data_IF_507188972879
#
_entry.id   IF_507188972879
#
_cell.length_a   1.000
_cell.length_b   1.000
_cell.length_c   1.000
_cell.angle_alpha   90.00
_cell.angle_beta   90.00
_cell.angle_gamma   90.00
#
_symmetry.space_group_name_H-M   'P 1'
#
loop_
_entity.id
_entity.type
_entity.pdbx_description
1 polymer ?
#
# COMPACT_ATOMS: atom_id res chain seq x y z
N UNK A 1 21.83 4.99 -19.29
CA UNK A 1 21.35 4.41 -18.12
C UNK A 1 20.24 3.54 -18.46
N UNK A 2 19.59 2.84 -17.59
CA UNK A 2 18.27 2.75 -18.01
C UNK A 2 17.23 3.49 -17.29
N UNK A 3 16.03 3.40 -17.36
CA UNK A 3 15.06 4.50 -17.43
C UNK A 3 13.57 3.28 -17.06
N UNK A 4 12.93 3.96 -15.80
CA UNK A 4 12.26 2.77 -15.71
C UNK A 4 11.09 4.17 -14.90
N UNK A 5 9.69 3.67 -15.64
CA UNK A 5 8.32 4.58 -15.14
C UNK A 5 7.96 3.61 -14.03
N UNK A 6 7.28 4.24 -13.09
CA UNK A 6 6.73 3.62 -11.61
C UNK A 6 5.23 4.02 -11.70
N UNK A 7 3.93 3.77 -11.82
CA UNK A 7 2.56 4.26 -11.89
C UNK A 7 2.62 3.18 -10.56
N UNK A 8 1.60 4.25 -9.26
CA UNK A 8 1.18 3.23 -8.14
C UNK A 8 0.12 4.89 -7.72
N UNK A 9 -0.76 4.43 -6.50
CA UNK A 9 -1.17 5.22 -5.80
C UNK A 9 -0.49 6.54 -5.27
N UNK A 10 -0.82 7.99 -6.02
CA UNK A 10 -0.03 9.07 -5.40
C UNK A 10 -0.45 9.89 -4.19
N UNK A 11 -1.56 8.69 -3.69
CA UNK A 11 -2.01 9.41 -2.35
C UNK A 11 -1.21 10.23 -1.27
N UNK A 12 -1.43 11.20 -1.34
CA UNK A 12 -0.71 12.71 -0.84
C UNK A 12 -1.69 12.51 0.54
N UNK A 13 -2.44 11.76 0.96
CA UNK A 13 -2.96 11.86 1.88
C UNK A 13 -3.45 10.25 2.75
N UNK A 14 -2.45 9.29 2.25
CA UNK A 14 -1.83 8.16 2.63
C UNK A 14 -0.69 8.25 3.09
N UNK A 15 -0.17 7.59 4.33
CA UNK A 15 1.42 7.34 4.73
C UNK A 15 1.70 6.39 3.93
N UNK A 16 1.40 5.27 3.78
CA UNK A 16 1.62 4.05 2.96
C UNK A 16 2.17 3.81 1.67
N UNK A 17 0.99 4.79 0.83
CA UNK A 17 0.92 4.88 -1.03
C UNK A 17 2.34 5.78 -0.66
N UNK A 18 2.80 6.77 -0.14
CA UNK A 18 3.92 7.52 -0.09
C UNK A 18 5.42 6.66 0.38
N UNK A 19 5.20 5.96 1.11
CA UNK A 19 6.66 5.10 2.01
C UNK A 19 6.56 3.74 0.94
N UNK A 20 5.37 3.10 0.44
CA UNK A 20 5.97 2.29 -0.29
C UNK A 20 6.45 2.68 -2.52
N UNK A 21 6.19 3.99 -2.59
CA UNK A 21 6.35 4.47 -3.41
C UNK A 21 8.11 5.20 -3.53
N UNK A 22 8.80 5.26 -1.85
CA UNK A 22 9.96 6.15 -1.97
C UNK A 22 10.82 5.03 -1.87
N UNK A 23 10.40 3.50 -1.32
CA UNK A 23 10.89 2.59 -1.53
C UNK A 23 11.61 1.69 -2.21
N UNK A 24 10.01 1.61 -3.14
CA UNK A 24 10.62 1.22 -5.17
C UNK A 24 11.74 1.87 -5.15
N UNK A 25 11.55 3.17 -5.53
CA UNK A 25 12.21 3.81 -6.39
C UNK A 25 13.28 4.00 -5.73
N UNK A 26 13.99 4.12 -4.31
CA UNK A 26 15.08 4.10 -3.95
C UNK A 26 15.62 3.12 -4.26
N UNK A 27 15.14 1.53 -4.18
CA UNK A 27 15.74 0.16 -4.47
C UNK A 27 15.98 0.15 -6.12
N UNK A 28 15.48 0.93 -6.85
CA UNK A 28 15.54 0.87 -8.24
C UNK A 28 16.62 2.17 -8.51
N UNK A 29 16.50 2.92 -8.22
CA UNK A 29 18.29 4.07 -8.09
C UNK A 29 19.45 3.62 -7.51
N UNK A 30 19.60 2.61 -6.57
CA UNK A 30 20.70 1.70 -5.81
C UNK A 30 21.08 0.93 -6.87
N UNK A 31 20.34 0.18 -7.72
CA UNK A 31 20.78 -0.39 -8.85
C UNK A 31 21.34 0.51 -10.38
N UNK A 32 21.36 1.70 -10.01
CA UNK A 32 22.08 2.40 -11.29
C UNK A 32 20.35 2.87 -12.42
N UNK A 33 19.24 2.95 -11.90
CA UNK A 33 18.20 2.84 -12.99
C UNK A 33 17.75 4.58 -12.84
N UNK A 34 17.82 5.48 -13.72
CA UNK A 34 17.02 6.37 -13.81
C UNK A 34 15.11 5.87 -13.70
N UNK A 35 14.62 6.89 -12.18
CA UNK A 35 13.42 6.56 -12.12
C UNK A 35 12.26 7.64 -12.32
N UNK A 36 11.38 7.40 -12.48
CA UNK A 36 10.52 8.39 -12.53
C UNK A 36 9.04 8.04 -12.22
N UNK A 37 8.42 8.56 -10.56
CA UNK A 37 7.00 8.29 -10.27
C UNK A 37 5.87 8.87 -11.66
N UNK A 38 4.92 7.89 -12.64
CA UNK A 38 4.44 8.50 -13.35
C UNK A 38 2.40 9.23 -12.79
N UNK A 39 2.59 9.99 -12.43
CA UNK A 39 1.49 10.63 -12.27
C UNK A 39 0.52 11.49 -13.85
N UNK A 40 -0.83 10.34 -13.76
CA UNK A 40 -1.55 10.37 -15.01
C UNK A 40 -2.63 11.52 -14.26
N UNK A 41 -2.38 12.84 -14.56
CA UNK A 41 -3.40 13.84 -14.44
C UNK A 41 -4.52 13.98 -15.25
N UNK A 42 -4.87 13.63 -16.19
CA UNK A 42 -6.09 13.57 -17.10
C UNK A 42 -6.71 12.62 -16.80
N UNK A 43 -8.01 12.72 -17.53
CA UNK A 43 -9.02 11.75 -17.54
C UNK A 43 -8.94 11.03 -19.12
N UNK A 44 -8.08 10.02 -18.35
CA UNK A 44 -8.28 8.60 -19.95
C UNK A 44 -9.86 8.15 -19.57
N UNK A 45 -10.52 8.10 -18.88
CA UNK A 45 -12.14 8.34 -19.11
C UNK A 45 -13.14 8.51 -20.21
N UNK A 46 -13.12 7.85 -20.99
CA UNK A 46 -14.60 8.16 -22.07
C UNK A 46 -16.10 7.91 -20.99
N UNK A 47 -15.85 9.41 -21.25
CA UNK A 47 -17.84 9.23 -20.64
C UNK A 47 -18.43 8.30 -20.63
N UNK A 48 -18.49 7.88 -22.43
CA UNK A 48 -19.32 6.86 -22.34
C UNK A 48 -19.36 5.38 -21.88
N UNK A 49 -17.71 5.51 -21.57
CA UNK A 49 -17.48 3.56 -20.95
C UNK A 49 -18.46 3.51 -19.42
N UNK A 50 -18.16 4.86 -18.62
CA UNK A 50 -19.09 5.34 -17.44
C UNK A 50 -20.24 5.06 -17.30
N UNK A 51 -20.86 5.65 -18.68
CA UNK A 51 -22.51 5.27 -18.79
C UNK A 51 -22.83 3.72 -19.03
N UNK A 52 -21.80 2.58 -19.90
CA UNK A 52 -22.21 1.62 -20.44
C UNK A 52 -22.20 0.86 -19.21
N UNK A 53 -20.75 0.99 -18.62
CA UNK A 53 -20.37 0.18 -17.47
C UNK A 53 -21.51 0.15 -16.13
N UNK A 54 -22.05 1.21 -16.11
CA UNK A 54 -23.22 2.01 -15.11
C UNK A 54 -24.58 0.97 -15.69
N UNK A 55 -24.27 1.23 -16.84
CA UNK A 55 -25.93 0.59 -17.13
C UNK A 55 -25.86 -0.82 -17.22
N UNK A 56 -24.88 -1.20 -17.70
CA UNK A 56 -24.70 -3.08 -17.82
C UNK A 56 -24.71 -3.94 -16.12
N UNK A 57 -24.52 -2.68 -15.19
CA UNK A 57 -24.65 -3.15 -13.20
C UNK A 57 -25.94 -2.26 -13.44
N UNK A 58 -26.85 -1.86 -13.68
CA UNK A 58 -28.02 -1.60 -13.95
C UNK A 58 -28.91 -3.01 -14.02
N UNK A 59 -28.40 -3.58 -14.78
CA UNK A 59 -29.76 -4.31 -15.89
C UNK A 59 -29.15 -5.88 -14.85
N UNK A 60 -28.60 -5.91 -14.00
CA UNK A 60 -27.73 -7.10 -13.20
C UNK A 60 -28.13 -7.03 -11.93
N UNK A 61 -28.75 -6.05 -11.46
CA UNK A 61 -29.64 -6.54 -10.12
C UNK A 61 -29.90 -4.40 -9.45
N UNK A 62 -31.11 -4.39 -9.54
CA UNK A 62 -31.74 -2.74 -8.70
C UNK A 62 -31.63 -2.73 -7.97
N UNK A 63 -31.09 -3.88 -6.91
CA UNK A 63 -30.83 -3.88 -5.35
C UNK A 63 -29.13 -3.09 -5.37
N UNK A 64 -28.50 -3.63 -6.30
CA UNK A 64 -27.34 -2.71 -5.90
C UNK A 64 -26.78 -1.55 -5.95
N UNK A 65 -27.85 -0.83 -7.15
CA UNK A 65 -28.04 0.46 -7.24
C UNK A 65 -27.73 1.46 -5.75
N UNK A 66 -28.79 0.92 -5.12
CA UNK A 66 -29.13 1.31 -3.51
C UNK A 66 -27.41 2.01 -2.54
N UNK A 67 -27.19 0.31 -2.85
CA UNK A 67 -25.72 -0.26 -2.55
C UNK A 67 -24.79 0.92 -3.18
N UNK A 68 -24.42 0.91 -4.53
CA UNK A 68 -23.68 2.20 -5.07
C UNK A 68 -24.04 3.56 -4.92
N UNK A 69 -24.98 4.38 -4.52
CA UNK A 69 -25.42 5.80 -4.41
C UNK A 69 -25.09 5.89 -3.20
N UNK A 70 -25.45 4.99 -2.29
CA UNK A 70 -24.64 4.58 -0.56
C UNK A 70 -23.23 4.49 -0.47
N UNK A 71 -22.63 4.11 -1.35
CA UNK A 71 -21.15 3.83 -1.79
C UNK A 71 -20.44 5.11 -2.30
N UNK A 72 -21.50 6.33 -2.89
CA UNK A 72 -21.24 7.73 -3.19
C UNK A 72 -20.61 8.59 -1.51
N UNK A 73 -20.27 7.74 -0.02
CA UNK A 73 -20.05 8.09 0.86
C UNK A 73 -18.81 8.45 1.71
N UNK A 74 -18.04 7.73 0.08
CA UNK A 74 -16.67 8.50 -0.20
C UNK A 74 -16.58 9.83 -0.41
N UNK A 75 -18.02 10.54 -0.69
CA UNK A 75 -17.70 11.89 -1.58
C UNK A 75 -16.94 13.08 -0.91
N UNK A 76 -17.79 14.12 0.54
CA UNK A 76 -17.39 14.70 1.28
C UNK A 76 -15.88 13.99 2.30
N UNK A 77 -16.64 13.49 3.07
CA UNK A 77 -15.64 13.13 4.33
C UNK A 77 -14.40 12.98 3.92
N UNK A 78 -14.18 11.65 2.67
CA UNK A 78 -13.20 11.19 2.14
C UNK A 78 -12.38 12.78 1.95
N UNK A 79 -12.82 13.57 0.81
CA UNK A 79 -12.07 14.82 0.41
C UNK A 79 -11.86 15.81 1.70
N UNK A 80 -13.00 15.96 2.24
CA UNK A 80 -12.17 16.57 3.92
C UNK A 80 -11.05 16.09 4.53
N UNK A 81 -11.47 14.64 4.78
CA UNK A 81 -10.06 14.16 5.36
C UNK A 81 -8.86 14.00 4.42
N UNK A 82 -8.45 13.71 2.90
CA UNK A 82 -8.11 14.15 1.98
C UNK A 82 -7.33 15.54 2.29
N UNK A 83 -8.23 16.24 2.62
CA UNK A 83 -7.43 17.83 2.43
C UNK A 83 -6.80 18.65 3.59
N UNK A 84 -7.08 17.67 4.93
CA UNK A 84 -6.73 17.56 6.23
C UNK A 84 -5.10 17.41 5.94
N UNK A 85 -4.88 15.78 5.14
CA UNK A 85 -4.03 15.10 5.59
C UNK A 85 -2.73 16.14 4.48
N UNK A 86 -3.24 16.08 3.03
CA UNK A 86 -2.42 16.46 2.17
C UNK A 86 -1.11 17.70 2.29
N UNK A 87 -1.75 18.58 3.09
CA UNK A 87 -0.37 19.35 3.41
C UNK A 87 0.44 19.13 4.40
N UNK A 88 0.34 18.15 5.39
CA UNK A 88 1.53 17.36 5.73
C UNK A 88 2.35 16.16 5.33
N UNK A 89 1.44 15.49 4.15
CA UNK A 89 2.33 14.85 3.40
C UNK A 89 2.79 14.54 2.15
N UNK A 90 2.09 15.88 1.59
CA UNK A 90 2.82 16.42 0.28
C UNK A 90 4.29 16.97 -0.20
N UNK A 91 4.72 18.02 0.91
CA UNK A 91 5.90 18.38 1.37
C UNK A 91 7.14 16.91 1.28
N UNK A 92 6.76 15.66 2.20
CA UNK A 92 7.42 14.42 1.50
C UNK A 92 7.44 13.97 -0.39
N UNK A 93 6.45 14.01 -0.74
CA UNK A 93 6.15 13.73 -2.01
C UNK A 93 7.13 14.93 -2.64
N UNK A 94 6.91 16.04 -2.56
CA UNK A 94 7.99 16.81 -3.71
C UNK A 94 9.56 16.81 -3.60
N UNK A 95 9.51 16.40 -2.19
CA UNK A 95 11.45 16.16 -1.40
C UNK A 95 11.93 15.16 -2.19
N UNK A 96 11.01 13.59 -2.14
CA UNK A 96 11.87 12.30 -2.20
C UNK A 96 11.25 11.83 -2.84
N UNK A 97 10.40 11.87 -4.17
CA UNK A 97 9.87 11.58 -4.97
C UNK A 97 9.93 12.20 -6.47
N UNK A 98 11.25 11.40 -7.05
CA UNK A 98 10.74 12.02 -8.55
C UNK A 98 9.53 11.99 -9.37
N UNK A 99 8.67 12.89 -9.67
CA UNK A 99 7.71 12.47 -10.33
C UNK A 99 7.21 13.54 -11.54
N UNK A 100 6.98 12.50 -12.89
CA UNK A 100 6.51 13.06 -13.83
C UNK A 100 4.76 13.47 -14.23
N UNK A 101 4.61 14.51 -14.08
CA UNK A 101 3.12 14.71 -14.32
C UNK A 101 2.50 14.42 -15.99
N UNK A 102 2.06 13.56 -16.45
CA UNK A 102 1.51 13.14 -17.85
C UNK A 102 0.44 13.93 -17.57
N UNK A 103 0.00 14.60 -18.88
CA UNK A 103 -0.86 15.92 -19.29
C UNK A 103 -1.91 15.50 -19.85
N UNK A 104 -1.61 14.92 -20.72
CA UNK A 104 -2.25 14.56 -22.39
C UNK A 104 -2.40 12.81 -22.68
N UNK A 105 -2.69 12.83 -23.67
CA UNK A 105 -3.37 11.38 -23.68
C UNK A 105 -2.24 10.77 -24.81
N UNK A 106 -1.93 12.12 -25.79
CA UNK A 106 -1.10 12.04 -26.48
C UNK A 106 0.66 11.90 -25.96
N UNK A 107 0.83 12.41 -24.70
CA UNK A 107 2.09 12.11 -24.17
C UNK A 107 1.57 10.63 -23.69
N UNK A 108 1.18 9.94 -22.87
CA UNK A 108 1.03 9.04 -22.41
C UNK A 108 0.97 7.53 -23.68
N UNK A 109 0.70 7.76 -25.24
CA UNK A 109 0.71 6.83 -26.48
C UNK A 109 2.36 7.26 -26.56
N UNK A 110 3.04 8.16 -25.70
CA UNK A 110 4.65 7.99 -26.57
C UNK A 110 5.45 7.75 -25.71
N UNK A 111 4.80 7.82 -24.45
CA UNK A 111 6.04 7.81 -23.28
C UNK A 111 6.95 6.40 -23.36
N UNK A 112 6.15 5.64 -23.77
CA UNK A 112 6.82 3.60 -24.05
C UNK A 112 8.25 3.79 -25.04
N UNK A 113 8.48 5.08 -25.23
CA UNK A 113 9.86 5.11 -26.31
C UNK A 113 10.82 5.44 -25.55
N UNK A 114 10.55 6.07 -23.96
CA UNK A 114 11.28 6.80 -23.28
C UNK A 114 11.61 6.07 -21.94
N UNK A 115 11.34 5.33 -21.90
CA UNK A 115 11.73 4.16 -20.92
C UNK A 115 11.81 2.89 -21.14
N UNK A 116 12.44 1.78 -20.22
CA UNK A 116 12.86 0.20 -20.64
C UNK A 116 11.77 -0.46 -20.36
N UNK A 117 11.23 0.04 -19.27
CA UNK A 117 9.82 -0.85 -18.71
C UNK A 117 9.59 0.15 -17.89
N UNK A 118 8.54 -0.14 -17.35
CA UNK A 118 7.40 0.34 -15.78
C UNK A 118 6.65 -0.43 -15.58
N UNK A 119 6.17 -0.08 -14.12
CA UNK A 119 6.70 -1.14 -13.06
C UNK A 119 5.02 -0.11 -12.68
N UNK A 120 4.17 -1.30 -12.19
CA UNK A 120 3.04 -1.08 -11.38
C UNK A 120 3.83 -1.59 -9.98
N UNK A 121 3.16 -0.11 -9.51
CA UNK A 121 3.62 -0.23 -7.79
C UNK A 121 2.71 -1.18 -7.04
N UNK A 122 3.36 -1.08 -5.77
CA UNK A 122 2.45 -1.79 -4.71
C UNK A 122 1.28 -1.03 -4.46
N UNK A 123 0.70 -1.77 -3.31
CA UNK A 123 -0.54 -1.18 -2.45
C UNK A 123 -1.93 -1.80 -3.57
N UNK A 124 -3.22 -1.12 -3.19
CA UNK A 124 -4.31 -1.67 -3.30
C UNK A 124 -4.60 -0.44 -4.70
N UNK A 125 -3.49 -0.84 -5.89
CA UNK A 125 -3.34 -0.45 -7.24
C UNK A 125 -4.57 -1.39 -8.04
N UNK A 126 -4.67 -2.74 -7.53
CA UNK A 126 -5.94 -3.31 -8.30
C UNK A 126 -7.24 -3.41 -7.66
N UNK A 127 -7.52 -2.93 -6.66
CA UNK A 127 -8.99 -2.85 -6.11
C UNK A 127 -9.97 -2.09 -7.01
N UNK A 128 -10.95 -3.35 -6.64
CA UNK A 128 -12.53 -2.65 -7.53
C UNK A 128 -13.15 -1.49 -7.60
N UNK A 129 -12.74 -0.42 -6.96
CA UNK A 129 -13.16 0.76 -6.72
C UNK A 129 -12.83 1.60 -8.22
N UNK A 130 -11.51 1.03 -8.49
CA UNK A 130 -10.84 1.91 -10.22
C UNK A 130 -11.40 1.46 -11.50
N UNK A 131 -12.76 0.96 -11.65
CA UNK A 131 -13.30 -0.16 -12.67
C UNK A 131 -12.99 0.98 -14.00
N UNK A 132 -12.40 2.06 -14.13
CA UNK A 132 -12.21 3.49 -15.02
C UNK A 132 -11.00 3.54 -15.45
N UNK A 133 -9.66 2.55 -14.37
CA UNK A 133 -8.38 3.33 -14.64
C UNK A 133 -7.36 2.07 -14.91
N UNK A 134 -7.59 1.78 -16.51
CA UNK A 134 -6.71 0.24 -16.30
C UNK A 134 -4.84 1.11 -16.35
N UNK A 135 -4.77 2.03 -15.99
CA UNK A 135 -3.11 2.82 -16.46
C UNK A 135 -2.52 1.83 -15.08
N UNK A 136 -3.53 1.36 -14.05
CA UNK A 136 -2.66 0.30 -13.03
C UNK A 136 -2.31 -1.09 -13.60
N UNK A 137 -2.60 -1.17 -14.63
CA UNK A 137 -2.26 -2.92 -15.28
C UNK A 137 -1.62 -1.93 -16.74
N UNK A 138 -1.07 -0.54 -16.66
CA UNK A 138 0.19 -0.36 -17.73
C UNK A 138 -0.50 -0.45 -19.15
N UNK A 139 -2.11 -0.13 -19.43
CA UNK A 139 -2.31 -1.13 -20.81
C UNK A 139 -2.10 0.13 -21.95
N UNK A 140 -1.61 1.03 -21.56
CA UNK A 140 -0.78 1.83 -22.73
C UNK A 140 0.26 1.91 -23.00
N UNK A 141 1.28 0.73 -22.42
CA UNK A 141 2.84 0.18 -22.63
C UNK A 141 2.65 -0.97 -23.53
N UNK A 142 3.83 -1.36 -24.42
CA UNK A 142 3.94 -2.69 -24.96
C UNK A 142 3.99 -3.89 -24.00
N UNK A 143 3.49 -4.91 -24.66
CA UNK A 143 3.47 -5.74 -23.25
C UNK A 143 5.12 -6.42 -23.10
N UNK A 144 5.88 -6.33 -23.73
CA UNK A 144 7.44 -6.51 -22.98
C UNK A 144 7.95 -5.58 -21.98
N UNK A 145 7.44 -4.76 -22.04
CA UNK A 145 7.71 -3.21 -20.95
C UNK A 145 6.97 -3.45 -20.02
N UNK A 146 5.78 -4.27 -19.56
CA UNK A 146 4.82 -4.34 -18.38
C UNK A 146 5.28 -5.04 -17.31
N UNK A 147 5.30 -4.65 -16.24
CA UNK A 147 5.69 -5.10 -15.12
C UNK A 147 4.89 -4.74 -13.78
N UNK A 148 5.06 -5.78 -13.00
CA UNK A 148 3.92 -5.43 -11.45
C UNK A 148 5.39 -5.79 -10.53
N UNK A 149 5.31 -5.17 -9.39
CA UNK A 149 5.76 -5.69 -8.14
C UNK A 149 4.74 -5.05 -6.74
N UNK A 150 4.44 -6.21 -6.10
CA UNK A 150 3.56 -6.29 -5.27
C UNK A 150 2.80 -6.06 -4.88
N UNK A 151 1.60 -5.98 -6.15
CA UNK A 151 0.55 -5.19 -6.92
C UNK A 151 -0.78 -6.04 -5.82
N UNK A 152 -1.57 -5.22 -5.52
CA UNK A 152 -2.65 -5.81 -3.93
C UNK A 152 -3.70 -5.48 -4.67
N UNK A 153 -5.11 -6.74 -4.90
CA UNK A 153 -6.11 -6.36 -5.43
C UNK A 153 -7.63 -5.57 -3.80
N UNK A 154 -6.49 -5.92 -3.03
CA UNK A 154 -6.98 -5.43 -1.59
C UNK A 154 -8.30 -6.04 -1.73
N UNK A 155 -8.95 -7.23 -2.18
CA UNK A 155 -9.87 -8.08 -1.83
C UNK A 155 -9.71 -9.53 -2.24
N UNK A 156 -10.59 -10.27 -1.38
CA UNK A 156 -10.30 -11.49 -1.35
C UNK A 156 -11.04 -12.52 -2.94
N UNK A 157 -12.13 -11.65 -3.37
CA UNK A 157 -12.12 -12.04 -4.58
C UNK A 157 -12.49 -11.01 -5.65
N UNK A 158 -12.76 -11.67 -7.04
CA UNK A 158 -13.15 -10.57 -8.43
C UNK A 158 -14.83 -10.85 -8.55
N UNK A 159 -14.95 -10.14 -8.52
CA UNK A 159 -16.80 -9.80 -9.05
C UNK A 159 -17.07 -10.61 -10.13
N UNK A 160 -18.08 -11.22 -10.53
CA UNK A 160 -18.38 -11.88 -11.35
C UNK A 160 -18.12 -10.97 -13.02
N UNK A 161 -19.12 -9.75 -12.98
CA UNK A 161 -19.21 -8.76 -13.82
C UNK A 161 -17.57 -8.15 -14.19
N UNK A 162 -16.45 -8.27 -13.62
CA UNK A 162 -14.94 -7.27 -13.63
C UNK A 162 -14.46 -8.65 -13.78
N UNK A 163 -14.47 -10.08 -13.82
CA UNK A 163 -13.43 -10.78 -14.47
C UNK A 163 -12.69 -10.78 -15.73
N UNK A 164 -13.66 -10.47 -16.66
CA UNK A 164 -12.96 -10.15 -17.75
C UNK A 164 -12.04 -8.76 -18.10
N UNK A 165 -12.54 -7.58 -17.50
CA UNK A 165 -11.25 -6.67 -17.55
C UNK A 165 -10.61 -7.13 -16.79
N UNK A 166 -9.96 -7.64 -15.78
CA UNK A 166 -9.05 -8.20 -14.78
C UNK A 166 -8.20 -9.09 -15.75
N UNK A 167 -8.83 -9.85 -16.43
CA UNK A 167 -8.39 -11.10 -17.19
C UNK A 167 -7.15 -10.77 -18.79
N UNK A 168 -8.50 -9.38 -18.78
CA UNK A 168 -7.98 -8.98 -20.14
C UNK A 168 -6.21 -8.30 -19.94
N UNK A 169 -6.56 -7.28 -19.10
CA UNK A 169 -5.51 -6.25 -18.48
C UNK A 169 -4.13 -7.40 -18.15
N UNK A 170 -4.38 -8.11 -17.44
CA UNK A 170 -3.15 -9.47 -16.03
C UNK A 170 -2.57 -10.14 -17.62
N UNK A 171 -3.43 -10.45 -18.29
CA UNK A 171 -2.98 -11.18 -19.37
C UNK A 171 -2.13 -9.96 -20.53
N UNK A 172 -2.62 -8.86 -20.54
CA UNK A 172 -1.31 -7.90 -21.05
C UNK A 172 0.28 -7.68 -20.80
N UNK A 173 0.63 -8.22 -19.09
CA UNK A 173 1.79 -8.01 -18.13
C UNK A 173 2.61 -8.88 -18.60
N UNK A 174 3.66 -8.72 -18.77
CA UNK A 174 4.79 -9.76 -19.15
C UNK A 174 4.94 -10.74 -18.22
N UNK A 175 5.29 -9.79 -16.40
CA UNK A 175 5.54 -10.49 -15.29
C UNK A 175 4.61 -9.93 -14.10
N UNK A 176 3.92 -10.71 -13.06
CA UNK A 176 3.22 -10.19 -12.41
C UNK A 176 3.55 -10.65 -10.99
N UNK A 177 4.18 -9.48 -10.16
CA UNK A 177 4.45 -9.74 -8.65
C UNK A 177 2.60 -8.94 -7.88
N UNK A 178 2.47 -10.11 -6.97
CA UNK A 178 1.42 -9.16 -6.23
C UNK A 178 2.50 -9.43 -4.72
N UNK A 179 1.31 -8.97 -3.53
CA UNK A 179 1.75 -9.14 -2.21
C UNK A 179 1.04 -9.91 -1.49
N UNK A 180 0.33 -10.60 -1.85
CA UNK A 180 -1.03 -11.13 -0.76
C UNK A 180 -0.69 -13.17 -1.58
N UNK A 181 -1.00 -13.83 -0.61
CA UNK A 181 -1.38 -14.96 -1.37
C UNK A 181 -2.56 -15.00 -2.99
N UNK A 182 -3.13 -15.18 -2.05
CA UNK A 182 -4.76 -14.42 -2.55
C UNK A 182 -4.93 -13.95 -3.26
N UNK A 183 -3.84 -13.00 -3.73
CA UNK A 183 -3.58 -12.20 -5.67
C UNK A 183 -3.27 -13.04 -6.47
N UNK A 184 -2.13 -14.16 -6.01
CA UNK A 184 -1.29 -14.92 -6.95
C UNK A 184 -2.69 -16.64 -7.21
N UNK A 185 -3.52 -16.64 -6.42
CA UNK A 185 -4.89 -17.45 -6.60
C UNK A 185 -5.68 -16.66 -7.55
N UNK A 186 -6.49 -15.23 -7.30
CA UNK A 186 -6.77 -14.49 -8.30
C UNK A 186 -6.27 -14.44 -9.92
N UNK A 187 -4.80 -14.31 -9.74
CA UNK A 187 -3.53 -14.06 -11.50
C UNK A 187 -4.04 -15.47 -11.90
N UNK A 188 -3.79 -16.41 -11.02
CA UNK A 188 -3.88 -18.03 -11.94
C UNK A 188 -5.37 -18.29 -11.86
N UNK A 189 -6.06 -18.13 -11.20
CA UNK A 189 -7.87 -18.38 -11.93
C UNK A 189 -8.34 -18.08 -12.88
N UNK A 190 -8.01 -16.66 -13.01
CA UNK A 190 -8.22 -15.22 -14.41
C UNK A 190 -7.52 -15.76 -15.71
N UNK A 191 -6.56 -16.19 -15.68
CA UNK A 191 -5.17 -15.97 -16.98
C UNK A 191 -4.53 -17.23 -16.93
N UNK A 192 -4.40 -18.23 -15.91
CA UNK A 192 -3.75 -19.24 -15.91
C UNK A 192 -2.34 -18.47 -15.82
N UNK A 193 -1.62 -17.56 -15.91
CA UNK A 193 -0.57 -17.11 -15.38
C UNK A 193 -0.01 -17.09 -14.17
N UNK A 194 1.34 -17.81 -13.86
CA UNK A 194 1.92 -17.26 -12.25
C UNK A 194 2.42 -15.98 -11.93
N UNK A 195 1.86 -15.65 -11.29
CA UNK A 195 2.11 -14.86 -10.36
C UNK A 195 3.06 -14.63 -9.08
N UNK A 196 4.66 -14.06 -8.85
CA UNK A 196 5.26 -14.28 -7.14
C UNK A 196 4.33 -13.03 -6.59
N UNK A 197 5.11 -13.76 -5.18
CA UNK A 197 4.57 -13.28 -4.31
C UNK A 197 5.73 -12.56 -3.22
N UNK A 198 5.56 -11.16 -3.00
CA UNK A 198 6.82 -10.49 -2.62
C UNK A 198 6.39 -9.84 -1.56
N UNK A 199 7.27 -9.02 -0.96
CA UNK A 199 7.22 -8.05 0.57
C UNK A 199 7.13 -7.00 0.06
N UNK A 200 6.28 -6.17 0.57
CA UNK A 200 5.54 -4.71 0.15
C UNK A 200 7.11 -4.11 0.05
N UNK A 201 7.67 -3.07 -1.13
CA UNK A 201 8.47 -2.32 -1.25
C UNK A 201 9.32 -1.90 0.06
N UNK A 202 8.41 -1.03 0.80
CA UNK A 202 8.80 -0.67 2.34
C UNK A 202 9.64 -1.82 3.09
N UNK A 203 9.83 -2.71 2.50
CA UNK A 203 10.31 -4.13 3.50
C UNK A 203 11.71 -4.37 2.68
N UNK A 204 11.82 -3.68 1.78
CA UNK A 204 13.22 -3.74 1.19
C UNK A 204 14.16 -3.28 1.92
N UNK A 205 14.32 -1.92 2.28
CA UNK A 205 14.90 -0.90 2.79
C UNK A 205 15.20 -1.51 4.53
N UNK A 206 16.48 -1.29 4.62
CA UNK A 206 16.58 -1.98 6.60
C UNK A 206 16.16 -1.11 7.09
N UNK A 207 15.92 -1.50 8.35
CA UNK A 207 15.70 -0.11 9.52
C UNK A 207 16.47 0.58 9.71
N UNK A 208 17.67 0.74 9.38
CA UNK A 208 18.42 1.67 9.82
C UNK A 208 18.52 2.59 8.47
N UNK A 209 18.19 2.57 7.57
CA UNK A 209 17.78 3.39 6.40
C UNK A 209 16.66 4.02 6.48
N UNK A 210 15.68 3.43 7.22
CA UNK A 210 14.01 4.19 7.69
C UNK A 210 14.73 5.14 8.56
N UNK A 211 16.11 4.87 9.85
CA UNK A 211 16.29 5.63 10.79
C UNK A 211 16.63 6.50 10.80
N UNK A 212 17.80 6.34 9.15
CA UNK A 212 18.73 7.75 9.13
C UNK A 212 17.39 8.71 8.26
N UNK A 213 16.52 7.90 7.13
CA UNK A 213 15.14 9.07 6.60
C UNK A 213 14.78 9.96 7.86
N UNK A 214 14.43 9.09 9.06
CA UNK A 214 13.77 9.78 10.02
C UNK A 214 14.41 10.91 10.70
N UNK A 215 15.50 10.56 10.70
CA UNK A 215 16.24 11.37 11.10
C UNK A 215 16.17 13.08 10.24
N UNK A 216 15.95 12.96 9.39
CA UNK A 216 15.23 14.37 8.36
C UNK A 216 14.10 15.74 9.27
N UNK A 217 13.91 14.79 10.21
CA UNK A 217 12.79 15.41 11.23
C UNK A 217 12.99 15.53 12.61
N UNK A 218 12.63 16.86 13.07
CA UNK A 218 12.83 16.43 14.77
C UNK A 218 12.34 15.84 15.63
N UNK A 219 12.46 15.30 16.59
CA UNK A 219 11.87 14.33 17.59
C UNK A 219 10.64 15.55 18.78
N UNK A 220 10.99 16.16 18.54
CA UNK A 220 10.24 16.88 19.94
C UNK A 220 8.81 17.17 20.20
N UNK A 221 7.97 16.97 19.05
CA UNK A 221 6.87 16.73 18.40
C UNK A 221 5.95 15.34 19.27
N UNK A 222 7.15 14.07 19.46
CA UNK A 222 6.32 13.11 20.44
C UNK A 222 6.12 13.20 21.83
N UNK A 223 5.87 12.36 22.41
CA UNK A 223 5.29 12.03 23.72
C UNK A 223 6.41 12.10 24.37
N UNK A 224 6.60 13.29 25.68
CA UNK A 224 7.41 13.13 26.54
C UNK A 224 7.64 11.72 27.42
N UNK A 225 6.79 11.19 27.35
CA UNK A 225 6.94 9.61 28.13
C UNK A 225 6.74 8.60 27.30
N UNK A 226 6.85 7.71 27.68
CA UNK A 226 6.51 6.09 26.95
C UNK A 226 5.13 6.46 26.36
N UNK A 227 5.35 6.14 25.38
CA UNK A 227 3.11 5.77 24.55
C UNK A 227 3.16 4.70 24.00
N UNK A 228 1.82 4.48 24.23
CA UNK A 228 1.20 3.41 22.96
C UNK A 228 0.56 4.34 21.81
N UNK A 229 0.96 3.79 20.31
CA UNK A 229 0.36 4.61 18.95
C UNK A 229 -0.62 3.47 18.83
N UNK A 230 -1.75 4.52 18.54
CA UNK A 230 -3.19 4.39 17.88
C UNK A 230 -3.19 4.36 16.28
N UNK A 231 -2.95 3.68 15.27
CA UNK A 231 -3.22 4.07 14.09
C UNK A 231 -4.08 2.94 13.41
N UNK A 232 -5.43 3.24 13.14
CA UNK A 232 -6.41 2.78 12.34
C UNK A 232 -7.35 4.03 11.36
N UNK A 233 -7.27 3.11 10.25
CA UNK A 233 -8.29 3.33 9.04
C UNK A 233 -9.27 4.08 9.32
N UNK A 234 -10.29 3.41 10.03
CA UNK A 234 -11.67 3.01 10.13
C UNK A 234 -12.35 3.39 11.44
N UNK A 235 -11.45 4.01 12.57
CA UNK A 235 -11.44 3.25 13.80
C UNK A 235 -11.57 2.72 14.49
N UNK A 236 -11.96 2.31 15.65
CA UNK A 236 -12.34 1.03 16.42
C UNK A 236 -13.58 1.17 17.84
N UNK A 237 -13.31 0.48 18.15
CA UNK A 237 -14.81 -0.09 19.04
C UNK A 237 -14.67 0.55 20.39
N UNK A 238 -15.77 0.64 21.08
CA UNK A 238 -15.58 1.84 22.45
C UNK A 238 -14.67 0.39 23.43
N UNK A 239 -15.09 -1.04 23.39
CA UNK A 239 -14.72 -1.73 24.34
C UNK A 239 -13.06 -1.75 23.95
N UNK A 240 -12.47 -2.03 23.11
CA UNK A 240 -11.14 -1.96 22.85
C UNK A 240 -10.83 -0.23 22.98
N UNK A 241 -11.08 0.67 22.77
CA UNK A 241 -10.88 1.88 23.37
C UNK A 241 -10.38 1.99 24.91
N UNK A 242 -11.52 1.66 25.46
CA UNK A 242 -11.62 1.30 27.03
C UNK A 242 -10.31 0.15 27.41
N UNK A 243 -10.16 -0.98 26.93
CA UNK A 243 -9.13 -1.75 27.02
C UNK A 243 -7.83 -1.14 26.56
N UNK A 244 -7.47 -0.12 25.35
CA UNK A 244 -6.26 0.58 24.97
C UNK A 244 -6.35 1.65 26.40
N UNK A 245 -6.90 2.56 26.74
CA UNK A 245 -6.89 3.47 28.10
C UNK A 245 -6.67 2.80 29.47
N UNK A 246 -7.38 2.02 29.72
CA UNK A 246 -6.86 0.99 31.07
C UNK A 246 -5.48 0.70 30.94
N UNK A 247 -5.30 0.12 29.89
CA UNK A 247 -3.56 -0.77 29.81
C UNK A 247 -2.73 0.44 29.70
N UNK A 248 -2.93 1.40 29.04
CA UNK A 248 -1.98 2.82 29.26
C UNK A 248 -1.67 3.22 30.52
N UNK A 249 -3.15 3.34 31.13
CA UNK A 249 -2.93 4.37 32.53
C UNK A 249 -1.89 2.94 33.37
N UNK A 250 -2.21 1.70 34.03
CA UNK A 250 -1.85 0.70 34.05
C UNK A 250 -0.25 0.89 34.33
N UNK A 251 0.18 1.15 32.66
CA UNK A 251 1.84 1.53 32.67
C UNK A 251 2.22 2.93 32.57
N UNK A 252 1.22 4.20 33.26
CA UNK A 252 1.87 4.95 32.84
C UNK A 252 1.99 5.32 31.62
N UNK A 253 1.39 5.03 30.64
CA UNK A 253 1.82 5.59 29.00
C UNK A 253 0.72 6.55 28.53
N UNK A 254 1.34 7.27 27.76
CA UNK A 254 0.52 8.11 26.73
C UNK A 254 -0.09 7.72 25.59
N UNK A 255 -1.29 7.86 25.08
CA UNK A 255 -1.95 7.26 23.93
C UNK A 255 -1.33 8.80 22.65
N UNK A 256 -0.57 8.19 21.89
CA UNK A 256 -0.54 9.26 20.43
C UNK A 256 -1.69 8.42 19.50
N UNK A 257 -3.03 9.23 19.29
CA UNK A 257 -3.42 8.68 18.16
C UNK A 257 -3.23 9.53 16.44
N UNK A 258 -3.11 7.97 15.12
CA UNK A 258 -2.89 8.86 14.49
C UNK A 258 -4.21 8.92 13.38
N UNK A 259 -4.63 9.91 12.87
CA UNK A 259 -5.89 10.08 11.82
C UNK A 259 -5.16 9.39 10.62
N UNK A 260 -6.58 8.29 10.73
CA UNK A 260 -6.83 7.60 9.67
C UNK A 260 -7.53 7.65 8.19
N UNK A 261 -8.34 7.13 7.73
CA UNK A 261 -9.04 7.60 6.62
C UNK A 261 -10.61 8.03 7.18
N UNK A 262 -11.00 7.81 8.31
CA UNK A 262 -12.38 8.76 9.24
C UNK A 262 -11.56 10.23 9.70
N UNK A 263 -12.51 10.73 9.53
CA UNK A 263 -12.19 12.44 10.69
C UNK A 263 -11.99 11.86 12.12
N UNK A 264 -11.48 12.13 13.04
CA UNK A 264 -11.27 12.04 14.32
C UNK A 264 -10.53 13.35 14.96
N UNK A 265 -11.05 13.93 15.63
CA UNK A 265 -10.57 15.54 16.03
C UNK A 265 -9.44 15.22 16.89
N UNK A 266 -9.96 13.89 17.96
CA UNK A 266 -8.54 14.19 18.70
C UNK A 266 -7.49 12.57 18.54
N UNK A 267 -7.48 12.54 17.07
CA UNK A 267 -5.97 11.92 16.39
C UNK A 267 -5.10 13.08 15.64
N UNK A 268 -3.87 13.18 15.42
CA UNK A 268 -3.04 14.25 14.90
C UNK A 268 -3.07 13.51 13.97
N UNK A 269 -2.63 14.53 12.79
CA UNK A 269 -1.83 14.66 11.44
C UNK A 269 -0.69 14.47 11.66
N UNK A 270 -0.01 14.00 11.43
CA UNK A 270 1.35 13.47 10.90
C UNK A 270 1.72 13.77 9.85
N UNK A 271 3.88 14.12 9.43
CA UNK A 271 4.09 14.21 8.50
C UNK A 271 4.65 12.34 8.29
N UNK A 272 4.67 12.15 6.99
CA UNK A 272 5.92 11.10 6.83
C UNK A 272 6.49 10.58 6.91
N UNK A 273 7.75 11.50 7.57
CA UNK A 273 8.81 10.65 8.17
C UNK A 273 7.96 11.02 9.83
N UNK A 274 7.60 11.66 10.25
CA UNK A 274 6.68 11.50 11.79
C UNK A 274 5.82 10.13 12.38
N UNK A 275 5.42 9.79 11.00
CA UNK A 275 4.74 8.11 10.77
C UNK A 275 6.06 7.71 11.03
N UNK A 276 7.12 7.71 10.69
CA UNK A 276 8.35 6.78 10.88
C UNK A 276 8.67 6.21 12.21
N UNK A 277 8.88 7.44 12.51
CA UNK A 277 9.30 8.12 13.88
C UNK A 277 8.36 7.78 15.20
N UNK A 278 7.20 7.65 15.09
CA UNK A 278 6.11 7.37 15.99
C UNK A 278 5.86 6.17 15.98
N UNK A 279 6.16 4.83 14.95
CA UNK A 279 6.23 3.52 14.70
C UNK A 279 7.54 3.28 15.78
N UNK A 280 8.58 3.84 15.25
CA UNK A 280 10.20 3.38 15.89
C UNK A 280 10.15 3.65 16.96
N UNK A 281 9.40 4.42 17.84
CA UNK A 281 9.51 4.88 19.25
C UNK A 281 8.33 4.49 20.12
N UNK A 282 7.62 4.28 19.72
CA UNK A 282 6.17 3.32 20.57
C UNK A 282 6.59 2.09 21.20
N UNK A 283 6.31 1.92 22.66
CA UNK A 283 6.00 0.72 23.29
C UNK A 283 5.36 -0.29 23.05
N UNK A 284 4.31 0.26 22.03
CA UNK A 284 2.93 -0.84 21.36
C UNK A 284 2.17 0.18 20.17
N UNK A 285 2.16 -0.74 19.24
CA UNK A 285 1.53 0.02 18.01
C UNK A 285 0.02 -1.02 17.94
N UNK A 286 -1.09 -0.54 17.79
CA UNK A 286 -2.10 -0.94 17.90
C UNK A 286 -2.78 -0.36 16.84
N UNK A 287 -3.18 -1.17 15.16
CA UNK A 287 -3.31 -1.13 14.33
C UNK A 287 -4.28 -2.10 13.61
N UNK A 288 -5.25 -1.50 12.85
CA UNK A 288 -5.44 -1.73 11.55
C UNK A 288 -5.29 -2.10 9.81
N UNK A 289 -4.05 -0.86 10.19
CA UNK A 289 -3.12 -0.74 9.04
C UNK A 289 -1.63 -2.01 8.27
N UNK A 290 -2.07 -1.95 6.82
CA UNK A 290 -1.14 -2.97 6.58
C UNK A 290 0.40 -2.35 6.73
N UNK A 291 0.21 -1.02 6.68
CA UNK A 291 1.71 -0.12 6.54
C UNK A 291 1.93 -0.10 8.41
N UNK A 292 0.71 -0.37 9.31
CA UNK A 292 1.18 0.08 10.53
C UNK A 292 1.82 -1.37 10.48
N UNK A 293 1.27 -2.38 10.89
CA UNK A 293 2.18 -3.76 10.69
C UNK A 293 3.33 -3.82 10.61
N UNK A 294 3.27 -3.55 8.92
CA UNK A 294 4.89 -3.63 8.16
C UNK A 294 5.93 -2.69 9.06
N UNK A 295 5.76 -1.69 9.07
CA UNK A 295 6.52 -0.76 9.86
C UNK A 295 6.96 -1.45 10.92
N UNK A 296 5.83 -1.59 12.42
CA UNK A 296 6.17 -2.58 13.29
C UNK A 296 7.23 -3.82 13.51
N UNK A 297 7.46 -4.72 11.83
CA UNK A 297 7.88 -5.32 12.00
C UNK A 297 9.07 -5.04 11.21
N UNK A 298 9.58 -4.06 10.44
CA UNK A 298 11.02 -3.25 9.81
C UNK A 298 11.27 -2.74 10.99
N UNK A 299 10.59 -2.17 12.07
CA UNK A 299 11.50 -1.48 13.32
C UNK A 299 11.72 -2.06 14.53
N UNK A 300 11.33 -3.17 14.48
CA UNK A 300 10.38 -4.33 15.38
C UNK A 300 10.07 -3.62 16.91
N UNK A 301 9.00 -3.16 16.32
CA UNK A 301 7.98 -2.67 17.58
C UNK A 301 6.76 -3.31 17.83
N UNK A 302 6.33 -3.88 19.03
CA UNK A 302 5.61 -4.67 19.12
C UNK A 302 4.53 -4.02 18.98
N UNK A 303 3.56 -4.94 18.57
CA UNK A 303 2.82 -4.08 17.70
C UNK A 303 0.85 -5.46 17.41
N UNK A 304 -0.36 -4.83 17.60
CA UNK A 304 -1.47 -5.39 17.67
C UNK A 304 -2.08 -4.67 16.32
N UNK A 305 -2.57 -6.09 15.77
CA UNK A 305 -2.84 -5.94 14.64
C UNK A 305 -4.89 -6.23 14.68
N UNK A 306 -5.57 -4.91 14.80
CA UNK A 306 -6.84 -5.04 14.81
C UNK A 306 -7.69 -5.66 13.77
N UNK A 307 -8.65 -6.78 14.36
CA UNK A 307 -9.82 -7.78 12.94
C UNK A 307 -10.70 -6.34 12.36
N UNK A 308 -10.96 -5.87 10.88
CA UNK A 308 -12.00 -4.93 10.28
C UNK A 308 -12.54 -5.85 10.30
N UNK A 309 -14.26 -5.01 11.53
CA UNK A 309 -15.59 -5.72 10.86
C UNK A 309 -16.46 -5.69 9.92
N UNK A 310 -15.32 -5.71 8.77
CA UNK A 310 -16.26 -5.57 7.22
C UNK A 310 -14.80 -6.58 6.68
N UNK A 311 -15.60 -7.59 6.62
CA UNK A 311 -14.72 -8.67 6.45
C UNK A 311 -14.19 -8.97 4.75
N UNK A 312 -13.20 -9.67 4.18
CA UNK A 312 -12.31 -10.22 3.51
C UNK A 312 -11.22 -9.37 2.94
N UNK A 313 -10.90 -8.02 3.97
CA UNK A 313 -9.55 -7.13 3.55
C UNK A 313 -8.08 -7.91 4.65
N UNK A 314 -8.38 -8.83 5.22
CA UNK A 314 -7.66 -9.31 6.08
C UNK A 314 -6.77 -10.25 5.57
N UNK A 315 -6.66 -10.59 4.28
CA UNK A 315 -5.90 -11.55 4.01
C UNK A 315 -4.35 -11.57 3.44
N UNK A 316 -4.15 -10.02 3.61
CA UNK A 316 -2.62 -9.06 3.34
C UNK A 316 -2.04 -9.18 4.74
N UNK A 317 -2.90 -8.90 5.67
CA UNK A 317 -2.15 -9.18 7.17
C UNK A 317 -2.20 -10.24 7.82
N UNK A 318 -3.26 -11.11 7.13
CA UNK A 318 -2.68 -12.49 6.89
C UNK A 318 -1.23 -13.21 6.31
N UNK A 319 -1.41 -12.68 5.03
CA UNK A 319 -0.23 -13.31 4.61
C UNK A 319 0.96 -12.76 5.45
N UNK A 320 0.97 -11.41 5.62
CA UNK A 320 2.07 -10.71 6.52
C UNK A 320 2.85 -10.94 7.90
N UNK A 321 1.55 -11.35 8.26
CA UNK A 321 2.18 -12.17 9.75
C UNK A 321 2.42 -13.46 9.86
N UNK A 322 1.73 -14.06 8.80
CA UNK A 322 2.09 -15.84 8.71
C UNK A 322 3.45 -15.74 8.24
N UNK A 323 3.98 -15.25 7.16
CA UNK A 323 5.26 -14.74 6.39
C UNK A 323 6.50 -14.27 7.77
N UNK A 324 6.23 -14.00 8.46
CA UNK A 324 6.52 -13.55 9.45
C UNK A 324 7.05 -14.39 10.72
N UNK A 325 5.76 -15.31 11.06
CA UNK A 325 5.19 -16.10 12.32
C UNK A 325 4.78 -15.28 12.96
N UNK A 326 4.39 -14.10 12.92
CA UNK A 326 3.22 -13.05 13.78
C UNK A 326 2.41 -12.86 13.96
N UNK A 327 1.42 -14.78 13.54
CA UNK A 327 -0.15 -14.34 13.77
C UNK A 327 -0.39 -14.17 14.89
N UNK A 328 0.37 -14.66 16.14
CA UNK A 328 -0.08 -14.42 17.25
C UNK A 328 -0.38 -12.74 17.70
N UNK A 329 -0.10 -11.82 16.72
CA UNK A 329 -0.31 -10.31 16.91
C UNK A 329 -1.48 -10.34 15.76
N UNK A 330 -2.36 -10.97 15.68
CA UNK A 330 -3.49 -10.76 15.34
C UNK A 330 -4.44 -10.87 16.98
N UNK A 331 -5.22 -9.43 16.91
CA UNK A 331 -5.91 -9.35 17.63
C UNK A 331 -7.20 -11.03 17.78
N UNK A 332 -7.05 -11.30 18.80
CA UNK A 332 -7.80 -12.46 19.11
C UNK A 332 -8.45 -12.94 20.83
N UNK A 333 -9.62 -13.28 21.56
CA UNK A 333 -9.95 -13.33 22.29
C UNK A 333 -8.89 -14.04 23.24
N UNK A 334 -8.63 -13.42 24.57
CA UNK A 334 -7.93 -13.64 25.61
C UNK A 334 -6.25 -13.86 25.34
N UNK A 335 -6.32 -12.51 24.35
CA UNK A 335 -4.75 -12.14 24.05
C UNK A 335 -4.74 -10.75 24.91
N UNK A 336 -3.66 -10.98 26.08
CA UNK A 336 -3.50 -9.76 26.65
C UNK A 336 -1.98 -8.48 26.09
N UNK A 337 -2.36 -7.37 26.41
CA UNK A 337 -1.41 -6.44 25.65
C UNK A 337 0.01 -6.34 26.27
N UNK A 338 0.24 -6.96 27.33
CA UNK A 338 1.28 -7.69 28.10
C UNK A 338 2.06 -8.94 27.32
N UNK A 339 1.05 -9.66 26.57
CA UNK A 339 1.83 -11.32 25.66
C UNK A 339 2.02 -9.94 24.09
N UNK A 340 1.80 -9.18 23.87
CA UNK A 340 2.22 -8.25 22.72
C UNK A 340 3.31 -7.30 22.91
N UNK A 341 3.45 -6.64 24.29
CA UNK A 341 4.78 -5.90 24.27
C UNK A 341 5.78 -6.83 24.34
N UNK A 342 5.69 -8.25 24.43
CA UNK A 342 6.55 -9.66 24.13
C UNK A 342 6.70 -10.55 22.80
N UNK A 343 6.74 -9.30 21.86
CA UNK A 343 6.16 -9.50 20.75
C UNK A 343 8.20 -10.30 19.98
N UNK A 344 8.08 -11.44 20.02
CA UNK A 344 9.64 -11.92 19.39
C UNK A 344 9.76 -11.56 17.68
N UNK A 345 10.81 -10.65 17.32
CA UNK A 345 11.43 -10.81 16.27
C UNK A 345 12.47 -11.45 15.81
N UNK A 346 13.09 -12.44 16.59
CA UNK A 346 14.13 -13.13 16.55
C UNK A 346 14.30 -13.40 15.19
N UNK A 347 13.24 -14.25 14.30
CA UNK A 347 13.31 -14.09 12.83
C UNK A 347 13.14 -13.78 12.33
N UNK A 348 12.62 -12.08 12.93
CA UNK A 348 12.17 -11.49 11.24
C UNK A 348 13.39 -10.95 10.68
N UNK A 349 14.71 -10.75 11.24
CA UNK A 349 15.65 -10.63 10.32
C UNK A 349 16.22 -11.51 9.41
N UNK A 350 16.02 -12.68 9.29
CA UNK A 350 16.23 -14.15 8.48
C UNK A 350 14.84 -13.86 7.61
N UNK A 351 14.15 -13.37 7.87
CA UNK A 351 12.97 -13.83 7.37
C UNK A 351 13.07 -12.49 6.16
N UNK A 352 13.06 -11.19 6.46
CA UNK A 352 13.55 -10.36 5.69
C UNK A 352 14.69 -10.36 4.92
N UNK A 353 15.99 -10.67 5.64
CA UNK A 353 17.06 -11.36 4.15
C UNK A 353 16.86 -12.17 3.15
N UNK A 354 16.04 -13.40 3.33
CA UNK A 354 15.57 -14.34 2.53
C UNK A 354 14.42 -13.42 1.18
N UNK A 355 13.54 -12.99 2.03
CA UNK A 355 12.49 -12.24 1.09
C UNK A 355 13.22 -11.07 0.31
N UNK A 356 14.21 -10.22 1.18
CA UNK A 356 14.97 -8.89 0.01
C UNK A 356 15.73 -9.80 -0.64
N UNK A 357 16.12 -11.18 -0.70
CA UNK A 357 16.87 -11.88 -1.93
C UNK A 357 16.32 -11.98 -2.99
N UNK A 358 14.68 -13.11 -2.71
CA UNK A 358 14.24 -12.99 -4.20
C UNK A 358 13.28 -12.25 -4.35
N UNK A 359 12.73 -10.56 -3.72
CA UNK A 359 12.80 -9.59 -4.48
C UNK A 359 13.74 -8.83 -5.61
N UNK A 360 14.52 -9.40 -4.96
CA UNK A 360 15.81 -8.23 -5.45
C UNK A 360 16.20 -9.41 -7.08
N UNK A 361 16.20 -10.52 -7.12
CA UNK A 361 16.12 -11.08 -8.14
C UNK A 361 15.29 -11.12 -8.91
N UNK A 362 13.83 -10.93 -8.79
CA UNK A 362 12.73 -10.34 -9.31
C UNK A 362 12.47 -9.22 -10.22
N UNK A 363 13.49 -8.17 -9.27
CA UNK A 363 13.54 -6.64 -9.63
C UNK A 363 14.82 -6.91 -10.78
N UNK A 364 15.91 -7.71 -10.48
CA UNK A 364 16.88 -8.07 -11.81
C UNK A 364 16.43 -8.66 -12.85
N UNK A 365 15.70 -9.26 -13.17
CA UNK A 365 15.08 -9.49 -14.25
C UNK A 365 14.51 -8.25 -15.00
N UNK A 366 14.56 -6.86 -14.55
CA UNK A 366 14.32 -5.94 -15.05
C UNK A 366 15.14 -5.46 -16.31
N UNK A 367 16.67 -5.49 -15.35
CA UNK A 367 17.94 -5.57 -15.97
C UNK A 367 18.10 -6.64 -17.93
N UNK A 368 17.80 -7.80 -17.78
CA UNK A 368 17.86 -8.70 -18.57
C UNK A 368 17.25 -8.17 -20.12
N UNK A 369 16.49 -7.41 -19.90
CA UNK A 369 15.31 -6.89 -21.26
C UNK A 369 16.49 -5.88 -21.97
N UNK A 370 17.50 -5.24 -21.25
CA UNK A 370 18.17 -4.28 -22.00
C UNK A 370 18.95 -5.39 -23.08
N UNK A 371 19.54 -6.55 -23.20
CA UNK A 371 20.23 -7.83 -24.12
C UNK A 371 19.07 -7.69 -24.84
N UNK A 372 17.92 -8.04 -25.25
CA UNK A 372 17.65 -8.24 -26.18
C UNK A 372 16.66 -7.62 -26.99
N UNK A 373 16.99 -6.37 -26.46
CA UNK A 373 16.12 -5.31 -27.64
C UNK A 373 17.05 -4.24 -28.98
N UNK A 374 18.55 -4.99 -28.63
CA UNK A 374 19.54 -4.72 -29.47
C UNK A 374 19.77 -5.36 -30.48
N UNK A 375 19.43 -6.69 -30.74
CA UNK A 375 19.65 -7.23 -31.87
C UNK A 375 18.15 -7.19 -32.43
#
# INVERSE_FOLDING_TARGET
>A
MGKIGIVTLPGNFNYGNRLQNYALQTILKQRGYEVETLEITFSRMNKFRKTIAAFKRCCLSPSLIKKLFKQREYGKEFLEMSALKSPQLLPFTEKYIITRFIKSENELKKIHSEYDCFITGSDQVWNQSSMSDSTYFLDFIPYEKRFSYAASFGKSKILRADKSYFRDNLNGMKKISVREWQGKKIVKELTNKQAYVHIDPTMLLTSQEWRELSLKENIRWLPSKKFILVYTLRGMDRAKKEEISNFAENKNYEILSIMGDSIDEKSQILTVIQFVQAIDRAELVVTDSFHGAVFSIILNTPFQVLERRTGNMNSRLETLLEKFKLTKNLDREGLSFDDILNTDFTETDSVLSSERKQSKEYLDCFLDNRVTSNE
#
